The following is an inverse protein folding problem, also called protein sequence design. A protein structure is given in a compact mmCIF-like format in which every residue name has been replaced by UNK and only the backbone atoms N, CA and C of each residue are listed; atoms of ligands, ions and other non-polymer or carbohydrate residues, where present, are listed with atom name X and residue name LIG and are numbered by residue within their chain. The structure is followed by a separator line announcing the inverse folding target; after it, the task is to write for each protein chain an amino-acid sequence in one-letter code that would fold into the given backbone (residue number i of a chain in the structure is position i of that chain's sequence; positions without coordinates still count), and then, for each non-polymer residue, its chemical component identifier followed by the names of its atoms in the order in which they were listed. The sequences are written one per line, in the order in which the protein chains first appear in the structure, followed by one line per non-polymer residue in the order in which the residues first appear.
data_IF_524995357116
#
_entry.id   IF_524995357116
#
_cell.length_a   1.000
_cell.length_b   1.000
_cell.length_c   1.000
_cell.angle_alpha   90.00
_cell.angle_beta   90.00
_cell.angle_gamma   90.00
#
_symmetry.space_group_name_H-M   'P 1'
#
loop_
_entity.id
_entity.type
_entity.pdbx_description
1 polymer ?
#
# COMPACT_ATOMS: atom_id res chain seq x y z
N UNK A 1 70.44 -30.19 0.31
CA UNK A 1 69.53 -29.34 -0.17
C UNK A 1 68.25 -30.23 -0.39
N UNK A 2 67.53 -30.57 0.84
CA UNK A 2 66.25 -28.95 1.35
C UNK A 2 65.60 -28.39 0.25
N UNK A 3 64.52 -27.86 0.37
CA UNK A 3 63.24 -28.22 0.53
C UNK A 3 62.37 -28.40 -0.02
N UNK A 4 61.54 -29.54 0.54
CA UNK A 4 59.92 -29.39 -0.42
C UNK A 4 58.95 -28.18 0.54
N UNK A 5 58.80 -27.33 -0.75
CA UNK A 5 58.11 -26.53 0.18
C UNK A 5 56.55 -26.98 -0.18
N UNK A 6 56.39 -27.15 1.54
CA UNK A 6 54.40 -27.67 1.37
C UNK A 6 53.93 -26.02 1.31
N UNK A 7 52.78 -26.38 0.19
CA UNK A 7 51.85 -24.84 -0.08
C UNK A 7 50.49 -25.18 0.99
N UNK A 8 50.76 -24.44 1.81
CA UNK A 8 49.38 -24.33 2.64
C UNK A 8 48.50 -23.36 1.69
N UNK A 9 47.03 -24.20 1.69
CA UNK A 9 45.82 -23.40 1.32
C UNK A 9 45.52 -22.63 2.29
N UNK A 10 45.28 -21.42 2.54
CA UNK A 10 44.19 -21.02 3.73
C UNK A 10 42.82 -20.86 3.19
N UNK A 11 41.68 -21.64 3.16
CA UNK A 11 40.74 -20.60 3.01
C UNK A 11 40.21 -20.31 3.98
N UNK A 12 39.58 -18.95 4.19
CA UNK A 12 38.96 -18.24 4.83
C UNK A 12 37.31 -18.25 4.36
N UNK A 13 37.05 -19.57 4.95
CA UNK A 13 35.19 -18.60 5.34
C UNK A 13 35.04 -17.97 5.93
N UNK A 14 34.44 -16.67 5.70
CA UNK A 14 33.06 -15.74 6.32
C UNK A 14 32.03 -16.63 6.58
N UNK A 15 31.81 -17.31 7.54
CA UNK A 15 30.04 -17.63 7.92
C UNK A 15 29.79 -16.82 9.03
N UNK A 16 29.25 -15.54 8.14
CA UNK A 16 28.55 -14.10 9.31
C UNK A 16 26.78 -15.06 9.34
N UNK A 17 27.48 -15.65 10.68
CA UNK A 17 25.92 -15.85 11.19
C UNK A 17 25.16 -14.60 11.88
N UNK A 18 24.53 -14.00 11.32
CA UNK A 18 24.44 -12.70 11.95
C UNK A 18 22.85 -13.24 13.08
N UNK A 19 23.45 -13.82 14.44
CA UNK A 19 22.41 -14.34 15.43
C UNK A 19 21.77 -12.65 15.82
N UNK A 20 20.53 -12.95 16.16
CA UNK A 20 19.95 -11.68 16.59
C UNK A 20 20.75 -10.51 16.78
N UNK A 21 21.15 -9.18 15.87
CA UNK A 21 21.54 -8.26 16.10
C UNK A 21 20.38 -7.61 17.78
N UNK A 22 21.26 -7.69 18.57
CA UNK A 22 20.43 -6.67 19.62
C UNK A 22 21.01 -4.33 19.41
N UNK A 23 21.54 -5.15 17.75
CA UNK A 23 21.80 -4.09 17.56
C UNK A 23 20.80 -2.84 17.10
N UNK A 24 19.62 -3.06 17.48
CA UNK A 24 18.25 -2.21 17.26
C UNK A 24 17.75 -1.46 18.64
N UNK A 25 18.26 -1.49 19.26
CA UNK A 25 17.98 -0.42 20.68
C UNK A 25 18.39 0.98 19.84
N UNK A 26 17.67 1.29 19.47
CA UNK A 26 17.34 2.44 19.60
C UNK A 26 18.73 3.87 19.59
N UNK A 27 19.19 3.85 18.95
CA UNK A 27 20.34 4.94 18.37
C UNK A 27 19.63 5.88 18.18
N UNK A 28 19.39 6.69 19.02
CA UNK A 28 18.94 8.58 19.75
C UNK A 28 19.34 9.76 18.40
N UNK A 29 20.65 9.17 17.54
CA UNK A 29 21.44 9.58 16.56
C UNK A 29 20.33 10.16 15.03
N UNK A 30 19.99 8.44 15.03
CA UNK A 30 19.64 7.74 13.85
C UNK A 30 17.97 8.39 13.96
N UNK A 31 17.72 8.23 15.37
CA UNK A 31 16.20 7.81 15.32
C UNK A 31 15.45 9.73 15.26
N UNK A 32 16.68 11.09 15.21
CA UNK A 32 16.22 12.26 14.64
C UNK A 32 16.04 12.36 13.77
N UNK A 33 17.17 11.95 12.67
CA UNK A 33 16.92 12.02 11.39
C UNK A 33 16.42 11.34 10.33
N UNK A 34 15.56 9.85 11.29
CA UNK A 34 14.66 9.15 10.95
C UNK A 34 13.00 9.56 11.21
N UNK A 35 13.45 10.51 11.71
CA UNK A 35 11.99 10.67 12.89
C UNK A 35 10.52 11.06 11.83
N UNK A 36 11.05 11.39 10.34
CA UNK A 36 9.99 11.99 9.32
C UNK A 36 9.76 12.71 9.48
N UNK A 37 8.54 14.34 8.76
CA UNK A 37 8.51 15.27 8.80
C UNK A 37 6.68 15.28 8.67
N UNK A 38 6.46 15.53 9.90
CA UNK A 38 4.77 15.84 9.64
C UNK A 38 4.37 16.87 9.35
N UNK A 39 3.17 16.92 8.28
CA UNK A 39 2.69 18.42 7.83
C UNK A 39 1.89 19.05 9.34
N UNK A 40 1.65 18.08 10.34
CA UNK A 40 0.76 19.26 11.14
C UNK A 40 -0.47 19.12 10.97
N UNK A 41 -1.08 18.55 10.52
CA UNK A 41 -2.47 18.37 10.19
C UNK A 41 -2.46 19.34 8.92
N UNK A 42 -1.49 20.20 7.95
CA UNK A 42 -1.59 20.96 7.27
C UNK A 42 -1.46 20.56 5.74
N UNK A 43 -1.99 20.98 4.82
CA UNK A 43 -1.41 20.90 3.58
C UNK A 43 -2.06 18.83 2.87
N UNK A 44 -3.20 18.72 4.02
CA UNK A 44 -3.97 17.53 3.48
C UNK A 44 -3.97 17.18 1.89
N UNK A 45 -4.68 18.23 1.16
CA UNK A 45 -4.50 17.94 -0.50
C UNK A 45 -3.11 17.81 -1.30
N UNK A 46 -2.25 18.07 -0.66
CA UNK A 46 -1.05 18.01 -1.33
C UNK A 46 -0.77 16.70 -1.74
N UNK A 47 0.01 16.63 -2.67
CA UNK A 47 0.58 15.24 -3.01
C UNK A 47 1.86 14.76 -2.47
N UNK A 48 2.01 13.40 -2.08
CA UNK A 48 2.95 12.20 -1.59
C UNK A 48 3.72 11.62 -2.37
N UNK A 49 4.47 10.70 -2.29
CA UNK A 49 5.18 9.79 -2.91
C UNK A 49 5.68 8.87 -2.06
N UNK A 50 5.16 7.56 -2.22
CA UNK A 50 5.67 6.33 -1.34
C UNK A 50 6.66 5.69 -2.60
N UNK A 51 7.74 5.76 -2.69
CA UNK A 51 8.49 5.25 -3.72
C UNK A 51 9.79 3.96 -3.18
N UNK A 52 9.26 2.46 -3.85
CA UNK A 52 10.57 1.74 -3.95
C UNK A 52 11.07 1.62 -4.84
N UNK A 53 11.81 0.50 -5.57
CA UNK A 53 12.51 0.31 -6.62
C UNK A 53 11.74 -0.20 -7.89
N UNK A 54 10.64 -1.15 -7.43
CA UNK A 54 9.82 -1.67 -8.23
C UNK A 54 8.56 -1.03 -8.71
N UNK A 55 7.84 -0.37 -7.59
CA UNK A 55 6.98 -0.14 -7.35
C UNK A 55 6.59 1.91 -6.54
N UNK A 56 5.80 2.10 -7.01
CA UNK A 56 5.56 3.75 -6.37
C UNK A 56 4.08 3.92 -5.69
N UNK A 57 3.73 4.62 -5.40
CA UNK A 57 2.34 4.76 -4.82
C UNK A 57 2.00 6.44 -4.77
N UNK A 58 0.94 7.36 -5.63
CA UNK A 58 0.62 8.47 -5.53
C UNK A 58 -0.56 8.82 -5.00
N UNK A 59 -0.67 9.42 -4.22
CA UNK A 59 -1.75 10.15 -3.43
C UNK A 59 -1.38 11.55 -2.56
N UNK A 60 -2.41 12.21 -2.43
CA UNK A 60 -2.80 12.87 -1.38
C UNK A 60 -2.39 13.07 0.41
N UNK A 61 -1.97 13.95 1.05
CA UNK A 61 -1.52 13.67 2.60
C UNK A 61 -2.89 13.48 3.77
N UNK A 62 -3.78 13.59 3.04
CA UNK A 62 -5.28 13.11 3.59
C UNK A 62 -5.80 11.65 3.60
N UNK A 63 -4.73 11.12 2.58
CA UNK A 63 -4.33 9.06 2.63
C UNK A 63 -5.59 9.16 1.23
N UNK A 64 -6.10 10.40 0.40
CA UNK A 64 -6.68 9.49 -0.80
C UNK A 64 -6.31 9.38 -2.06
N UNK A 65 -6.63 9.16 -3.04
CA UNK A 65 -6.05 9.28 -4.81
C UNK A 65 -7.07 9.89 -5.26
N UNK A 66 -7.28 10.87 -5.55
CA UNK A 66 -7.83 11.99 -6.09
C UNK A 66 -7.56 12.07 -7.56
N UNK A 67 -7.99 11.88 -8.78
CA UNK A 67 -7.33 12.45 -10.26
C UNK A 67 -6.20 13.55 -10.04
N UNK A 68 -5.45 12.97 -10.34
CA UNK A 68 -3.82 13.86 -10.77
C UNK A 68 -3.37 13.51 -11.88
N UNK A 69 -2.94 14.77 -12.38
CA UNK A 69 -1.86 14.35 -13.36
C UNK A 69 -1.99 15.17 -14.71
N UNK A 70 -1.54 15.79 -15.26
CA UNK A 70 -1.73 16.41 -16.65
C UNK A 70 -1.65 15.63 -17.95
N UNK A 71 0.01 14.89 -17.72
CA UNK A 71 0.36 14.29 -19.14
C UNK A 71 -0.41 13.51 -19.31
N UNK A 72 -1.10 12.71 -18.82
CA UNK A 72 -2.55 11.78 -18.80
C UNK A 72 -3.50 12.18 -17.83
N UNK A 73 -4.67 12.65 -17.99
CA UNK A 73 -4.96 13.64 -17.71
C UNK A 73 -6.19 12.90 -16.05
N UNK A 74 -5.47 13.10 -15.00
CA UNK A 74 -6.28 12.48 -13.79
C UNK A 74 -5.39 11.10 -13.63
N UNK A 75 -4.47 10.78 -14.40
CA UNK A 75 -4.08 9.00 -14.11
C UNK A 75 -3.10 9.15 -13.48
N UNK A 76 -2.17 10.11 -12.76
CA UNK A 76 -0.96 10.09 -12.31
C UNK A 76 -1.06 9.35 -10.61
N UNK A 77 -2.22 9.55 -9.83
CA UNK A 77 -3.01 8.95 -8.81
C UNK A 77 -2.37 7.87 -9.01
N UNK A 78 -2.35 6.58 -7.34
CA UNK A 78 -2.77 5.61 -7.60
C UNK A 78 -1.07 4.13 -7.53
N UNK A 79 -1.15 3.19 -7.69
CA UNK A 79 -0.19 2.31 -7.26
C UNK A 79 0.27 1.98 -8.91
N UNK A 80 1.55 2.14 -8.81
CA UNK A 80 2.34 2.39 -10.09
C UNK A 80 3.28 0.74 -10.02
N UNK A 81 3.56 0.29 -11.30
CA UNK A 81 4.66 -0.70 -11.48
C UNK A 81 5.36 -0.56 -13.04
N UNK A 82 5.68 0.57 -13.14
CA UNK A 82 6.44 0.80 -14.45
C UNK A 82 6.74 -0.30 -15.22
N UNK A 83 5.44 -0.33 -16.73
CA UNK A 83 5.32 1.08 -17.23
C UNK A 83 3.89 1.00 -16.80
N UNK A 84 3.39 0.20 -16.00
CA UNK A 84 1.95 0.01 -15.71
C UNK A 84 1.45 0.80 -14.51
N UNK A 85 0.16 1.03 -14.45
CA UNK A 85 -0.60 1.85 -13.16
C UNK A 85 -1.42 0.23 -13.32
N UNK A 86 -1.21 0.03 -11.56
CA UNK A 86 -2.13 -1.34 -11.57
C UNK A 86 -3.35 -0.93 -10.62
N UNK A 87 -3.33 0.01 -9.57
CA UNK A 87 -4.73 0.26 -9.01
C UNK A 87 -4.78 1.86 -9.11
N UNK A 88 -5.92 2.07 -9.33
CA UNK A 88 -6.06 3.82 -8.97
C UNK A 88 -6.10 4.50 -7.62
N UNK A 89 -6.48 3.37 -6.49
CA UNK A 89 -6.67 4.02 -4.92
C UNK A 89 -6.87 2.78 -4.24
N UNK A 90 -6.74 2.82 -2.75
CA UNK A 90 -7.55 1.91 -2.24
C UNK A 90 -7.96 2.42 -0.81
N UNK A 91 -8.96 2.27 0.02
CA UNK A 91 -9.74 2.46 1.02
C UNK A 91 -10.06 1.45 2.45
N UNK A 92 -9.96 1.87 3.41
CA UNK A 92 -10.41 1.08 4.35
C UNK A 92 -12.21 1.87 5.19
N UNK A 93 -13.20 1.08 5.13
CA UNK A 93 -14.27 1.25 6.02
C UNK A 93 -13.80 0.60 7.42
N UNK A 94 -14.09 1.46 8.60
CA UNK A 94 -14.55 0.59 9.69
C UNK A 94 -15.83 0.42 10.77
N UNK A 95 -16.45 -0.02 11.18
CA UNK A 95 -18.09 -0.26 11.37
C UNK A 95 -17.97 -0.74 12.45
N UNK A 96 -18.89 -0.61 13.42
CA UNK A 96 -19.31 -1.48 14.54
C UNK A 96 -19.86 -2.60 13.90
N UNK A 97 -19.85 -3.24 15.44
CA UNK A 97 -20.17 -5.10 14.68
C UNK A 97 -22.08 -4.75 14.29
N UNK A 98 -22.84 -4.06 14.76
CA UNK A 98 -23.95 -3.30 14.70
C UNK A 98 -24.81 -2.74 13.17
N UNK A 99 -23.23 -2.20 12.61
CA UNK A 99 -23.21 -1.35 11.26
C UNK A 99 -23.96 -0.22 11.45
N UNK A 100 -24.63 0.31 12.69
CA UNK A 100 -25.26 1.89 13.06
C UNK A 100 -24.07 2.44 13.03
N UNK A 101 -23.04 2.74 13.31
CA UNK A 101 -21.83 3.71 12.88
C UNK A 101 -20.35 3.01 12.07
N UNK A 102 -20.40 3.66 10.99
CA UNK A 102 -19.03 3.21 9.82
C UNK A 102 -18.88 4.62 9.42
N UNK A 103 -17.51 4.82 9.37
CA UNK A 103 -16.39 5.43 8.71
C UNK A 103 -15.53 4.95 7.56
N UNK A 104 -15.33 5.76 6.95
CA UNK A 104 -13.94 5.71 5.78
C UNK A 104 -13.02 5.99 6.17
N UNK A 105 -11.98 5.81 6.33
CA UNK A 105 -10.58 6.41 6.55
C UNK A 105 -10.06 7.11 5.47
N UNK A 106 -10.37 8.30 5.23
CA UNK A 106 -10.40 9.37 4.18
C UNK A 106 -10.38 10.75 4.28
N UNK A 107 -10.03 11.07 5.76
CA UNK A 107 -9.52 12.66 5.98
C UNK A 107 -8.41 12.11 7.26
N UNK A 108 -6.90 12.05 6.67
CA UNK A 108 -6.24 11.81 7.61
C UNK A 108 -5.63 12.91 8.53
N UNK A 109 -5.68 13.25 10.22
CA UNK A 109 -5.64 14.47 10.94
C UNK A 109 -4.26 14.92 10.57
N UNK A 110 -3.50 13.65 10.60
CA UNK A 110 -1.82 14.46 10.42
C UNK A 110 -1.18 12.97 9.53
N UNK A 111 -0.22 13.66 8.32
CA UNK A 111 0.76 12.90 7.76
C UNK A 111 2.08 12.95 8.13
N UNK A 112 3.12 11.69 8.15
CA UNK A 112 3.99 11.66 8.21
C UNK A 112 5.25 11.63 7.22
N UNK A 113 5.71 11.69 6.29
CA UNK A 113 7.03 11.31 5.59
C UNK A 113 8.11 10.67 5.88
N UNK A 114 8.07 9.93 6.20
CA UNK A 114 9.11 8.98 6.54
C UNK A 114 10.37 8.17 5.27
N UNK A 115 11.81 9.15 5.51
CA UNK A 115 12.82 7.94 4.38
C UNK A 115 12.26 7.08 3.77
N UNK A 116 11.12 6.29 4.48
CA UNK A 116 11.31 4.47 4.15
C UNK A 116 9.75 4.58 3.95
N UNK A 117 8.92 5.32 3.85
CA UNK A 117 7.44 5.26 4.21
C UNK A 117 6.30 6.30 4.50
N UNK A 118 5.44 6.08 4.17
CA UNK A 118 4.04 6.89 5.16
C UNK A 118 3.43 6.77 5.62
N UNK A 119 3.04 7.54 6.55
CA UNK A 119 2.02 7.76 7.87
C UNK A 119 1.16 8.28 7.93
N UNK A 120 -0.24 7.83 7.90
CA UNK A 120 -1.46 8.54 8.55
C UNK A 120 -2.28 8.04 9.35
N UNK A 121 -2.29 9.46 10.19
CA UNK A 121 -3.26 9.11 11.62
C UNK A 121 -4.78 9.66 11.24
N UNK A 122 -5.61 8.70 11.74
CA UNK A 122 -7.03 9.27 11.65
C UNK A 122 -7.43 9.23 13.02
N UNK A 123 -7.77 9.94 13.92
CA UNK A 123 -8.10 10.43 15.28
C UNK A 123 -9.56 11.58 15.53
N UNK A 124 -10.65 10.93 16.19
CA UNK A 124 -10.84 9.97 15.96
C UNK A 124 -11.62 9.16 14.31
N UNK A 125 -11.34 7.78 14.79
CA UNK A 125 -12.40 7.57 13.54
C UNK A 125 -14.06 7.16 13.50
N UNK A 126 -14.12 6.47 14.61
CA UNK A 126 -15.53 6.11 15.02
C UNK A 126 -15.54 6.62 17.28
N UNK A 127 -16.63 7.18 17.40
CA UNK A 127 -16.16 7.50 18.83
C UNK A 127 -15.44 6.10 19.96
N UNK A 128 -14.17 6.93 20.61
CA UNK A 128 -13.31 5.84 21.36
C UNK A 128 -12.55 4.99 20.13
N UNK A 129 -12.37 5.25 18.94
CA UNK A 129 -11.48 4.27 18.41
C UNK A 129 -10.74 5.34 16.97
N UNK A 130 -9.13 5.17 17.54
CA UNK A 130 -8.41 5.90 16.38
C UNK A 130 -7.75 4.59 15.56
N UNK A 131 -7.23 5.17 14.42
CA UNK A 131 -6.47 4.56 13.48
C UNK A 131 -5.03 5.10 12.90
N UNK A 132 -4.29 4.38 12.45
CA UNK A 132 -3.11 4.53 11.82
C UNK A 132 -2.64 4.28 10.77
N UNK A 133 -2.61 4.39 9.46
CA UNK A 133 -2.17 3.59 8.07
C UNK A 133 -0.58 4.02 7.91
N UNK A 134 0.29 2.76 7.93
CA UNK A 134 1.51 2.64 7.37
C UNK A 134 1.90 1.82 6.54
N UNK A 135 2.56 2.65 5.59
CA UNK A 135 2.59 2.25 4.03
C UNK A 135 4.21 2.46 3.41
N UNK A 136 4.67 1.30 2.54
CA UNK A 136 5.91 1.31 2.09
C UNK A 136 5.82 0.35 0.95
N UNK A 137 7.34 0.82 0.07
CA UNK A 137 7.42 -0.28 -1.32
C UNK A 137 8.77 -1.03 -0.65
N UNK A 138 8.68 -2.05 -0.18
CA UNK A 138 9.54 -2.78 -0.20
C UNK A 138 10.85 -2.53 -1.56
N UNK A 139 12.13 -2.41 -0.96
CA UNK A 139 13.41 -2.82 -2.26
C UNK A 139 13.52 -4.01 -2.77
N UNK A 140 13.34 -4.08 -4.59
CA UNK A 140 13.65 -5.64 -4.73
C UNK A 140 12.33 -6.35 -5.10
N UNK A 141 11.43 -5.80 -4.35
CA UNK A 141 9.69 -6.29 -4.51
C UNK A 141 8.66 -5.62 -5.25
N UNK A 142 8.16 -6.35 -6.53
CA UNK A 142 6.63 -5.72 -6.81
C UNK A 142 5.56 -6.01 -5.97
N UNK A 143 5.86 -5.01 -5.40
CA UNK A 143 4.32 -4.78 -4.74
C UNK A 143 4.62 -3.63 -3.68
N UNK A 144 3.12 -3.05 -2.49
CA UNK A 144 3.13 -2.47 -1.65
C UNK A 144 3.48 -3.08 0.05
N UNK A 145 4.02 -2.78 0.80
CA UNK A 145 2.60 -2.94 2.29
C UNK A 145 1.69 -1.71 2.45
N UNK A 146 1.19 -2.27 3.38
CA UNK A 146 -0.18 -1.41 3.74
C UNK A 146 -0.58 -2.04 5.15
N UNK A 147 -0.06 -1.23 6.37
CA UNK A 147 -0.49 -1.81 7.51
C UNK A 147 -1.34 -0.76 8.30
N UNK A 148 -2.37 -1.20 8.80
CA UNK A 148 -3.64 -0.35 9.80
C UNK A 148 -3.24 -0.79 11.24
N UNK A 149 -3.28 0.15 12.00
CA UNK A 149 -3.06 -0.34 13.64
C UNK A 149 -4.25 0.33 13.78
N UNK A 150 -5.35 -0.54 14.61
CA UNK A 150 -6.49 0.54 15.27
C UNK A 150 -6.48 0.10 16.51
N UNK A 151 -6.96 1.60 17.27
CA UNK A 151 -6.48 1.22 18.66
C UNK A 151 -8.05 1.91 19.28
N UNK A 152 -8.20 1.18 20.11
CA UNK A 152 -9.51 1.02 20.91
C UNK A 152 -9.38 2.35 22.41
N UNK A 153 -9.57 3.49 22.52
CA UNK A 153 -9.37 4.29 23.99
C UNK A 153 -10.32 4.47 24.95
N UNK A 154 -11.36 3.57 24.98
CA UNK A 154 -12.06 2.75 25.38
C UNK A 154 -11.43 1.95 26.71
N UNK A 155 -12.05 1.57 27.50
CA UNK A 155 -12.15 0.35 28.71
C UNK A 155 -13.39 -0.58 28.39
N UNK A 156 -13.88 0.17 27.54
CA UNK A 156 -15.42 -1.27 27.18
C UNK A 156 -14.75 -1.90 25.66
N UNK A 157 -14.72 -3.72 25.73
CA UNK A 157 -14.22 -4.06 25.17
C UNK A 157 -15.39 -3.52 23.78
N UNK A 158 -14.58 -3.33 22.32
CA UNK A 158 -14.99 -3.52 20.87
C UNK A 158 -15.00 -4.25 19.89
N UNK A 159 -16.23 -4.56 18.93
CA UNK A 159 -16.08 -5.96 18.16
C UNK A 159 -16.68 -4.54 16.78
N UNK A 160 -15.46 -4.48 15.89
CA UNK A 160 -15.23 -4.03 14.52
C UNK A 160 -15.36 -4.80 13.31
N UNK A 161 -15.99 -4.03 12.69
CA UNK A 161 -15.64 -5.02 10.90
C UNK A 161 -14.52 -3.76 10.56
N UNK A 162 -14.04 -4.59 9.88
CA UNK A 162 -12.87 -3.88 8.42
C UNK A 162 -13.00 -4.69 7.22
N UNK A 163 -13.92 -3.20 5.82
CA UNK A 163 -13.68 -3.40 4.69
C UNK A 163 -12.45 -2.90 4.23
N UNK A 164 -11.71 -3.47 3.19
CA UNK A 164 -10.73 -2.69 3.17
C UNK A 164 -10.83 -3.34 1.10
N UNK A 165 -11.13 -2.06 0.33
CA UNK A 165 -11.53 -1.93 -0.95
C UNK A 165 -10.73 -1.41 -1.63
N UNK A 166 -10.14 -2.13 -3.03
CA UNK A 166 -9.52 -1.88 -3.55
C UNK A 166 -9.81 -1.19 -5.04
N UNK A 167 -9.62 -0.26 -5.91
CA UNK A 167 -9.80 0.30 -7.63
C UNK A 167 -8.78 0.00 -8.27
N UNK A 168 -9.14 -1.28 -8.85
CA UNK A 168 -7.91 -1.75 -9.90
C UNK A 168 -8.06 -0.68 -11.11
N UNK A 169 -7.15 -0.29 -11.67
CA UNK A 169 -6.80 0.27 -12.70
C UNK A 169 -6.01 -0.26 -13.40
N UNK A 170 -5.53 -1.25 -14.40
CA UNK A 170 -4.41 -1.89 -14.85
C UNK A 170 -4.54 -1.22 -16.25
N UNK A 171 -3.81 -0.01 -16.26
CA UNK A 171 -3.71 0.47 -17.37
C UNK A 171 -2.00 1.27 -17.74
N UNK A 172 -2.00 0.48 -19.13
CA UNK A 172 -0.71 0.81 -19.33
C UNK A 172 -0.44 2.54 -19.73
N UNK A 173 0.45 3.43 -19.07
CA UNK A 173 0.61 4.31 -19.61
C UNK A 173 1.92 4.74 -20.42
N UNK A 174 2.28 6.03 -20.06
CA UNK A 174 3.88 6.87 -20.45
C UNK A 174 4.52 5.98 -21.61
N UNK A 175 4.21 6.38 -22.81
CA UNK A 175 4.81 5.69 -24.18
C UNK A 175 4.69 4.66 -24.74
N UNK A 176 3.47 4.13 -23.90
CA UNK A 176 2.89 2.61 -24.00
C UNK A 176 1.98 2.41 -25.51
N UNK A 177 1.60 3.44 -25.63
CA UNK A 177 1.12 3.64 -27.26
C UNK A 177 2.16 3.41 -28.20
N UNK A 178 3.11 4.13 -27.76
CA UNK A 178 4.29 4.44 -28.86
C UNK A 178 5.26 2.85 -28.87
N UNK A 179 4.94 1.95 -27.65
CA UNK A 179 5.30 0.83 -28.18
C UNK A 179 4.20 -0.56 -27.97
N UNK A 180 3.12 -0.05 -28.68
CA UNK A 180 2.08 -0.96 -28.88
C UNK A 180 2.07 -1.53 -28.28
N UNK A 181 1.58 -1.20 -26.57
CA UNK A 181 1.15 -2.16 -25.66
C UNK A 181 -0.38 -0.73 -25.60
N UNK A 182 -1.48 -1.79 -25.85
CA UNK A 182 -2.91 -1.63 -25.80
C UNK A 182 -3.66 -1.72 -24.89
N UNK A 183 -4.49 -1.57 -24.24
CA UNK A 183 -4.82 -1.30 -23.13
C UNK A 183 -6.28 -2.49 -23.59
N UNK A 184 -6.73 -3.02 -22.60
CA UNK A 184 -7.89 -3.78 -22.33
C UNK A 184 -8.91 -3.19 -21.12
N UNK A 185 -10.17 -4.36 -21.45
CA UNK A 185 -11.02 -4.19 -20.39
C UNK A 185 -10.88 -4.86 -19.33
N UNK A 186 -10.70 -4.22 -17.84
CA UNK A 186 -9.71 -5.41 -16.81
C UNK A 186 -11.13 -5.91 -16.10
N UNK A 187 -11.15 -7.25 -15.59
CA UNK A 187 -11.67 -8.01 -14.83
C UNK A 187 -11.31 -7.99 -13.42
N UNK A 188 -12.28 -8.65 -12.85
CA UNK A 188 -12.03 -9.27 -11.20
C UNK A 188 -12.45 -10.28 -10.53
N UNK A 189 -11.74 -10.63 -9.42
CA UNK A 189 -12.42 -12.21 -9.42
C UNK A 189 -11.41 -12.48 -7.89
N UNK A 190 -12.44 -12.85 -7.45
CA UNK A 190 -12.27 -13.46 -5.62
C UNK A 190 -11.18 -15.29 -5.92
N UNK A 191 -10.10 -14.93 -5.37
CA UNK A 191 -9.49 -16.30 -5.22
C UNK A 191 -9.78 -17.31 -3.78
N UNK A 192 -10.89 -18.50 -3.77
CA UNK A 192 -11.23 -18.54 -2.89
C UNK A 192 -10.20 -19.80 -2.00
N UNK A 193 -9.39 -20.64 -2.47
CA UNK A 193 -8.71 -21.20 -2.37
C UNK A 193 -7.43 -20.67 -1.07
N UNK A 194 -7.04 -19.38 -1.84
CA UNK A 194 -5.81 -18.56 -1.46
C UNK A 194 -6.91 -16.97 -0.59
N UNK A 195 -7.76 -16.71 -0.83
CA UNK A 195 -8.62 -16.05 0.60
C UNK A 195 -7.75 -14.28 -0.27
N UNK A 196 -7.71 -14.09 -1.73
CA UNK A 196 -7.20 -13.34 -2.43
C UNK A 196 -7.86 -12.64 -3.48
N UNK A 197 -8.04 -11.30 -3.89
CA UNK A 197 -8.57 -10.87 -4.86
C UNK A 197 -7.42 -10.90 -6.14
N UNK A 198 -8.23 -11.21 -7.09
CA UNK A 198 -7.30 -10.79 -8.36
C UNK A 198 -7.36 -10.28 -9.11
N UNK A 199 -7.11 -9.08 -10.23
CA UNK A 199 -7.37 -8.28 -11.06
C UNK A 199 -6.61 -8.48 -12.06
N UNK A 200 -7.21 -8.58 -13.25
CA UNK A 200 -6.18 -9.11 -14.54
C UNK A 200 -6.93 -8.33 -15.73
N UNK A 201 -5.92 -7.55 -16.92
CA UNK A 201 -6.49 -6.82 -17.92
C UNK A 201 -7.08 -8.33 -19.12
N UNK A 202 -7.74 -7.76 -20.10
CA UNK A 202 -8.24 -9.39 -20.78
C UNK A 202 -7.75 -9.54 -21.93
N UNK A 203 -6.31 -8.59 -22.14
CA UNK A 203 -5.95 -8.86 -23.02
C UNK A 203 -4.44 -8.69 -23.29
N UNK A 204 -3.93 -8.49 -22.03
CA UNK A 204 -2.77 -8.29 -21.76
C UNK A 204 -2.41 -9.21 -20.06
N UNK A 205 -1.08 -10.08 -20.39
CA UNK A 205 -0.41 -10.86 -19.51
C UNK A 205 -0.62 -10.24 -17.56
N UNK A 206 -0.55 -8.68 -17.79
CA UNK A 206 -0.43 -8.08 -17.05
C UNK A 206 -1.42 -8.43 -14.91
N UNK A 207 -1.71 -8.42 -14.02
CA UNK A 207 -2.35 -8.58 -13.32
C UNK A 207 -1.84 -7.94 -11.65
N UNK A 208 -2.98 -7.77 -10.90
CA UNK A 208 -2.68 -6.83 -9.29
C UNK A 208 -3.41 -7.74 -8.73
N UNK A 209 -2.60 -8.27 -7.12
CA UNK A 209 -3.19 -9.10 -6.50
C UNK A 209 -3.18 -8.57 -5.00
N UNK A 210 -4.20 -8.91 -4.40
CA UNK A 210 -4.35 -8.39 -3.15
C UNK A 210 -4.95 -9.10 -1.99
N UNK A 211 -4.06 -9.01 -0.61
CA UNK A 211 -4.92 -10.15 0.37
C UNK A 211 -4.63 -9.23 1.54
N UNK A 212 -4.99 -9.60 2.92
CA UNK A 212 -4.49 -9.42 4.09
C UNK A 212 -4.33 -10.58 5.12
N UNK A 213 -3.50 -10.15 5.89
CA UNK A 213 -2.81 -10.56 6.84
C UNK A 213 -4.41 -11.50 7.67
N UNK A 214 -5.60 -10.84 7.76
CA UNK A 214 -6.34 -11.21 8.94
C UNK A 214 -7.16 -12.32 7.56
N UNK A 215 -7.93 -13.28 8.43
CA UNK A 215 -8.82 -13.99 7.31
C UNK A 215 -10.14 -13.42 7.07
N UNK A 216 -10.41 -13.34 5.53
CA UNK A 216 -11.62 -12.24 5.38
C UNK A 216 -12.99 -13.28 6.28
N UNK A 217 -14.16 -12.72 6.49
CA UNK A 217 -15.49 -13.26 6.75
C UNK A 217 -16.37 -13.14 5.28
N UNK A 218 -16.33 -11.99 4.61
CA UNK A 218 -16.64 -11.81 3.42
C UNK A 218 -15.96 -11.67 2.23
N UNK A 219 -16.53 -10.92 1.24
CA UNK A 219 -15.98 -10.50 0.24
C UNK A 219 -17.23 -9.92 -0.67
N UNK A 220 -16.87 -9.02 -1.82
CA UNK A 220 -17.99 -8.83 -2.21
C UNK A 220 -16.63 -7.75 -3.47
N UNK A 221 -16.90 -8.53 -4.92
CA UNK A 221 -16.22 -7.91 -6.13
C UNK A 221 -17.19 -6.65 -6.64
N UNK A 222 -18.30 -6.08 -6.55
CA UNK A 222 -18.82 -5.17 -6.05
C UNK A 222 -19.23 -3.76 -5.37
N UNK A 223 -18.21 -3.15 -4.83
CA UNK A 223 -18.40 -2.24 -3.48
C UNK A 223 -18.28 -0.88 -4.50
N UNK A 224 -18.36 0.36 -3.80
CA UNK A 224 -18.41 1.58 -4.47
C UNK A 224 -17.01 2.09 -3.44
N UNK A 225 -15.93 2.76 -4.21
CA UNK A 225 -14.83 3.49 -3.68
C UNK A 225 -15.99 5.08 -2.33
N UNK A 226 -15.50 5.55 -1.51
CA UNK A 226 -15.64 6.14 -0.94
C UNK A 226 -15.67 8.07 -1.77
N UNK A 227 -14.79 8.08 -2.65
CA UNK A 227 -14.67 9.18 -3.99
C UNK A 227 -14.96 8.93 -5.26
N UNK A 228 -15.82 9.68 -5.83
CA UNK A 228 -16.19 9.32 -7.38
C UNK A 228 -15.02 9.56 -7.64
N UNK A 229 -14.53 9.35 -8.79
CA UNK A 229 -13.57 9.94 -10.21
C UNK A 229 -14.45 10.42 -10.89
N UNK A 230 -13.86 11.71 -11.42
CA UNK A 230 -14.51 12.27 -12.77
C UNK A 230 -14.17 11.79 -14.10
N UNK A 231 -13.45 10.61 -13.42
CA UNK A 231 -13.15 9.61 -15.18
C UNK A 231 -14.26 8.79 -15.22
N UNK A 232 -14.90 8.05 -16.39
CA UNK A 232 -15.31 7.23 -16.57
C UNK A 232 -14.55 5.51 -16.35
N UNK A 233 -15.33 4.94 -15.08
CA UNK A 233 -14.54 3.85 -14.60
C UNK A 233 -14.16 2.66 -16.12
N UNK A 234 -13.59 2.57 -15.97
CA UNK A 234 -13.29 1.30 -16.88
C UNK A 234 -13.19 -0.50 -16.09
N UNK A 235 -13.23 -0.37 -14.89
CA UNK A 235 -13.92 -1.36 -14.02
C UNK A 235 -15.60 -0.85 -13.56
N UNK A 236 -16.13 -2.09 -13.67
CA UNK A 236 -17.73 -2.00 -13.51
C UNK A 236 -17.91 -2.60 -11.69
N UNK A 237 -16.37 -3.31 -10.92
CA UNK A 237 -16.35 -4.04 -9.96
C UNK A 237 -15.39 -3.23 -9.30
N UNK A 238 -15.74 -3.31 -8.05
CA UNK A 238 -14.53 -2.45 -6.57
C UNK A 238 -14.42 -4.06 -5.84
N UNK A 239 -13.60 -4.40 -5.46
CA UNK A 239 -13.36 -5.34 -4.08
C UNK A 239 -13.26 -5.43 -2.92
N UNK A 240 -14.04 -5.35 -1.90
CA UNK A 240 -13.91 -5.47 -0.88
C UNK A 240 -13.91 -6.49 0.04
N UNK A 241 -12.92 -6.74 1.26
CA UNK A 241 -12.35 -7.58 2.30
C UNK A 241 -13.68 -6.91 3.14
N UNK A 242 -14.64 -8.29 3.48
CA UNK A 242 -15.05 -7.80 5.02
C UNK A 242 -14.85 -8.74 5.79
#
# INVERSE_FOLDING_TARGET
MKTAGKAFTALFVFLMHVQDSLAQKSNDYVNQIMAGISNKGQNKNKPYLTAGDRTYIVGTQDGNFPDLGAHVKGEMGGLWMQPLKLIDGFWVKLSNADKRSEAWLKDADEFVNYPYGNRFIYAPVLAGIEAERFQFCPQGKEGMVIQYQIKNTTSRLRKLQLQFLVKPDLSPVWFSKENNIVDATDTVRWMKDKKLFVANDTRNPWFTIWGSSLSPIGHNVQANPPLTSSKSSRTRFWPSYL
#
